data_IF_548593920891
#
_entry.id   IF_548593920891
#
_cell.length_a   1.000
_cell.length_b   1.000
_cell.length_c   1.000
_cell.angle_alpha   90.00
_cell.angle_beta   90.00
_cell.angle_gamma   90.00
#
_symmetry.space_group_name_H-M   'P 1'
#
loop_
_entity.id
_entity.type
_entity.pdbx_description
1 polymer ?
#
# COMPACT_ATOMS: atom_id res chain seq x y z
N UNK A 1 -7.74 -14.56 0.55
CA UNK A 1 -8.78 -13.15 0.43
C UNK A 1 -7.40 -12.16 0.09
N UNK A 2 -7.53 -11.92 -1.05
CA UNK A 2 -6.76 -10.64 -1.37
C UNK A 2 -7.70 -9.61 -2.08
N UNK A 3 -7.25 -8.24 -1.32
CA UNK A 3 -8.29 -7.47 -1.61
C UNK A 3 -7.96 -6.19 -2.01
N UNK A 4 -6.75 -6.12 -2.46
CA UNK A 4 -5.94 -5.15 -3.46
C UNK A 4 -4.75 -5.91 -4.24
N UNK A 5 -4.60 -4.66 -5.21
CA UNK A 5 -3.21 -5.20 -5.95
C UNK A 5 -2.79 -4.22 -6.59
N UNK A 6 -1.32 -4.48 -7.59
CA UNK A 6 -0.85 -3.33 -7.54
C UNK A 6 0.29 -3.39 -8.63
N UNK A 7 1.27 -2.95 -9.34
CA UNK A 7 2.03 -3.55 -10.37
C UNK A 7 3.40 -2.30 -10.51
N UNK A 8 4.29 -2.56 -9.95
CA UNK A 8 5.53 -1.63 -10.42
C UNK A 8 6.74 -2.79 -10.89
N UNK A 9 7.25 -2.06 -11.74
CA UNK A 9 8.30 -2.87 -12.65
C UNK A 9 8.90 -4.21 -12.59
N UNK A 10 7.59 -4.75 -13.01
CA UNK A 10 7.78 -6.36 -13.16
C UNK A 10 7.82 -6.61 -11.76
N UNK A 11 6.53 -6.38 -11.17
CA UNK A 11 7.03 -6.89 -10.10
C UNK A 11 4.81 -6.53 -9.31
N UNK A 12 4.46 -8.00 -9.05
CA UNK A 12 3.30 -7.77 -8.50
C UNK A 12 2.91 -7.56 -6.74
N UNK A 13 2.20 -6.71 -6.40
CA UNK A 13 2.17 -6.23 -4.97
C UNK A 13 0.89 -6.62 -4.76
N UNK A 14 0.29 -7.23 -3.86
CA UNK A 14 -0.95 -7.54 -3.11
C UNK A 14 -1.28 -7.38 -1.86
N UNK A 15 -2.10 -7.08 -1.60
CA UNK A 15 -2.89 -6.57 0.15
C UNK A 15 -3.80 -8.23 0.81
N UNK A 16 -3.29 -8.33 1.57
CA UNK A 16 -4.07 -8.87 2.63
C UNK A 16 -4.92 -8.49 3.53
N UNK A 17 -6.07 -9.94 3.85
CA UNK A 17 -6.71 -9.87 5.21
C UNK A 17 -5.95 -9.56 6.31
N UNK A 18 -5.19 -10.08 6.22
CA UNK A 18 -3.97 -9.90 8.09
C UNK A 18 -3.03 -8.93 7.85
N UNK A 19 -3.26 -8.05 7.18
CA UNK A 19 -2.62 -6.79 7.53
C UNK A 19 -1.37 -6.89 6.82
N UNK A 20 -1.07 -7.79 6.11
CA UNK A 20 0.42 -8.14 5.04
C UNK A 20 0.22 -7.49 3.77
N UNK A 21 1.12 -6.90 3.08
CA UNK A 21 1.57 -6.79 2.03
C UNK A 21 2.71 -7.64 1.08
N UNK A 22 2.00 -8.16 0.15
CA UNK A 22 3.25 -9.78 -0.22
C UNK A 22 3.57 -9.00 -1.74
N UNK A 23 5.05 -8.76 -2.47
CA UNK A 23 5.18 -8.53 -3.11
C UNK A 23 6.08 -9.87 -4.18
N UNK A 24 5.70 -9.75 -5.26
CA UNK A 24 6.28 -11.18 -6.22
C UNK A 24 7.03 -10.72 -7.55
N UNK A 25 8.07 -11.21 -7.49
CA UNK A 25 8.85 -11.09 -9.28
C UNK A 25 7.72 -11.82 -10.05
N UNK A 26 7.05 -11.62 -11.45
CA UNK A 26 6.92 -11.83 -12.45
C UNK A 26 7.58 -12.49 -13.29
N UNK A 27 8.79 -12.21 -13.14
CA UNK A 27 9.87 -12.80 -14.37
C UNK A 27 9.73 -14.04 -13.69
N UNK A 28 10.55 -14.26 -12.44
CA UNK A 28 10.77 -15.75 -11.39
C UNK A 28 9.59 -16.66 -10.76
N UNK A 29 8.07 -15.83 -11.01
CA UNK A 29 7.07 -16.55 -9.97
C UNK A 29 7.81 -16.11 -8.44
N UNK A 30 8.96 -15.87 -8.03
CA UNK A 30 9.21 -15.93 -6.44
C UNK A 30 8.45 -14.79 -5.49
N UNK A 31 7.94 -14.79 -4.47
CA UNK A 31 7.50 -14.21 -3.73
C UNK A 31 9.30 -13.66 -3.02
N UNK A 32 9.28 -12.08 -3.31
CA UNK A 32 10.35 -11.30 -2.96
C UNK A 32 10.29 -10.99 -1.68
N UNK A 33 9.05 -10.52 -1.31
CA UNK A 33 9.23 -9.35 -0.41
C UNK A 33 7.77 -9.77 0.44
N UNK A 34 7.90 -9.63 1.61
CA UNK A 34 6.40 -9.02 2.93
C UNK A 34 6.77 -8.29 3.71
N UNK A 35 6.08 -7.10 3.51
CA UNK A 35 5.99 -5.40 3.94
C UNK A 35 4.74 -5.83 5.37
N UNK A 36 5.30 -5.83 6.23
CA UNK A 36 5.11 -5.83 7.62
C UNK A 36 4.42 -4.48 8.30
N UNK A 37 3.29 -4.20 8.74
CA UNK A 37 2.96 -3.03 9.73
C UNK A 37 1.83 -2.77 9.59
N UNK A 38 0.27 -3.01 8.84
CA UNK A 38 -0.86 -3.02 9.30
C UNK A 38 -0.93 -3.68 10.01
N UNK A 39 -2.24 -3.55 10.75
CA UNK A 39 -3.04 -4.59 11.97
C UNK A 39 -4.47 -4.89 11.37
N UNK A 40 -4.64 -4.42 11.03
CA UNK A 40 -5.65 -4.78 9.42
C UNK A 40 -5.77 -4.84 8.49
N UNK A 41 -6.78 -5.68 7.28
CA UNK A 41 -6.47 -5.77 6.08
C UNK A 41 -6.15 -4.56 5.46
N UNK A 42 -5.47 -5.02 4.12
CA UNK A 42 -5.12 -3.80 3.27
C UNK A 42 -6.00 -3.89 2.16
N UNK A 43 -6.32 -2.62 1.99
CA UNK A 43 -7.58 -2.78 1.11
C UNK A 43 -7.32 -2.18 -0.27
N UNK A 44 -6.87 -1.15 -0.33
CA UNK A 44 -6.03 -0.77 -1.34
C UNK A 44 -4.61 -0.73 -1.42
N UNK A 45 -4.39 -0.35 -2.25
CA UNK A 45 -2.66 0.20 -3.04
C UNK A 45 -2.58 0.81 -3.67
N UNK A 46 -1.76 1.78 -4.04
CA UNK A 46 -1.30 2.86 -5.01
C UNK A 46 0.31 2.81 -5.29
N UNK A 47 1.10 3.25 -6.59
CA UNK A 47 2.03 3.30 -6.85
C UNK A 47 1.93 4.78 -6.98
N UNK A 48 2.97 5.55 -6.97
CA UNK A 48 3.84 6.49 -7.07
C UNK A 48 4.89 6.27 -7.41
N UNK A 49 5.71 6.32 -8.72
CA UNK A 49 6.72 6.44 -8.84
C UNK A 49 7.30 5.18 -8.05
N UNK A 50 8.29 5.16 -7.09
CA UNK A 50 9.25 4.61 -6.45
C UNK A 50 8.92 4.52 -5.10
N UNK A 51 7.22 5.05 -4.77
CA UNK A 51 6.70 4.81 -3.65
C UNK A 51 5.51 3.81 -3.56
N UNK A 52 5.15 2.92 -2.85
CA UNK A 52 3.82 2.24 -2.32
C UNK A 52 3.38 2.81 -1.29
N UNK A 53 2.01 2.88 -1.86
CA UNK A 53 1.23 3.66 -0.56
C UNK A 53 -0.07 2.90 -0.50
N UNK A 54 -0.28 2.00 0.91
CA UNK A 54 -1.02 1.31 1.18
C UNK A 54 -2.57 1.92 1.97
N UNK A 55 -3.54 1.41 2.41
CA UNK A 55 -4.88 1.84 2.94
C UNK A 55 -5.25 0.66 3.12
N UNK A 56 -5.08 0.72 4.72
CA UNK A 56 -5.59 -0.56 5.42
C UNK A 56 -7.42 -0.02 6.51
N UNK A 57 -7.67 -1.04 6.48
CA UNK A 57 -9.34 -0.70 7.76
C UNK A 57 -8.71 -0.73 9.10
N UNK A 58 -7.30 -0.35 9.35
CA UNK A 58 -6.72 -0.24 10.71
C UNK A 58 -6.92 1.17 10.95
N UNK A 59 -7.06 2.06 9.64
CA UNK A 59 -7.75 3.47 9.60
C UNK A 59 -6.26 4.31 9.39
N UNK A 60 -5.23 3.61 8.81
CA UNK A 60 -3.85 4.20 8.38
C UNK A 60 -3.37 3.97 6.55
N UNK A 61 -3.03 5.15 6.68
CA UNK A 61 -2.06 5.06 4.87
C UNK A 61 -0.71 4.79 5.31
N UNK A 62 -0.26 3.91 5.22
CA UNK A 62 1.41 3.92 5.23
C UNK A 62 1.67 3.75 3.61
N UNK A 63 3.06 4.79 3.60
CA UNK A 63 3.82 4.90 2.75
C UNK A 63 5.38 3.84 2.54
N UNK A 64 5.31 3.24 1.52
CA UNK A 64 6.76 2.97 1.54
C UNK A 64 7.37 2.90 0.42
N UNK A 65 9.01 3.15 1.06
CA UNK A 65 9.76 3.56 -0.04
C UNK A 65 9.88 1.69 -0.88
N UNK A 66 10.11 2.38 -2.37
CA UNK A 66 10.04 1.01 -3.18
C UNK A 66 11.20 1.09 -3.55
N UNK A 67 12.74 0.02 -4.25
CA UNK A 67 13.73 -0.02 -4.35
C UNK A 67 14.66 -1.27 -4.41
N UNK A 68 15.56 -0.89 -5.32
CA UNK A 68 16.25 -2.79 -5.65
C UNK A 68 16.88 -3.11 -4.24
N UNK A 69 17.30 -2.51 -3.30
CA UNK A 69 17.87 -2.69 -2.10
C UNK A 69 16.52 -4.11 -1.34
N UNK A 70 17.07 -4.66 -0.44
CA UNK A 70 16.71 -6.03 0.39
C UNK A 70 15.22 -5.68 1.15
N UNK A 71 15.03 -4.38 1.58
CA UNK A 71 13.86 -4.29 2.16
C UNK A 71 13.22 -2.82 1.78
N UNK A 72 11.88 -2.78 1.87
CA UNK A 72 11.10 -1.49 1.32
C UNK A 72 10.23 -1.14 3.06
N UNK A 73 11.09 -0.24 3.52
CA UNK A 73 10.94 0.44 4.95
C UNK A 73 9.86 0.91 4.78
N UNK A 74 8.43 1.01 5.42
CA UNK A 74 7.47 2.23 6.12
C UNK A 74 7.84 3.28 6.32
N UNK A 75 8.64 4.28 5.22
CA UNK A 75 8.61 5.82 5.11
C UNK A 75 7.74 7.00 6.24
N UNK A 76 6.33 6.84 6.08
CA UNK A 76 5.59 7.20 6.44
C UNK A 76 4.26 6.64 7.24
N UNK A 77 3.24 6.60 8.24
CA UNK A 77 2.31 6.39 8.53
C UNK A 77 1.05 7.33 8.99
N UNK A 78 0.25 7.58 8.10
CA UNK A 78 -0.47 9.36 8.07
C UNK A 78 -1.91 8.43 8.85
N UNK A 79 -2.19 8.82 9.79
CA UNK A 79 -3.26 8.51 11.26
C UNK A 79 -4.04 9.54 10.99
N UNK A 80 -5.24 9.57 11.13
CA UNK A 80 -6.67 10.36 11.56
C UNK A 80 -7.70 9.97 10.59
N UNK A 81 -7.84 9.30 9.66
CA UNK A 81 -9.07 8.63 9.36
C UNK A 81 -9.80 7.93 10.48
N UNK A 82 -11.38 8.56 10.78
CA UNK A 82 -12.30 8.07 11.45
C UNK A 82 -12.68 6.59 11.41
N UNK A 83 -12.38 6.12 9.90
CA UNK A 83 -13.25 4.48 9.44
C UNK A 83 -11.89 4.24 8.69
N UNK A 84 -11.75 3.12 8.06
CA UNK A 84 -11.08 2.50 7.13
C UNK A 84 -10.85 3.24 5.87
N UNK A 85 -10.03 3.01 5.46
CA UNK A 85 -9.09 3.18 3.86
C UNK A 85 -9.75 2.51 2.80
N UNK A 86 -10.54 2.44 2.11
CA UNK A 86 -11.08 1.73 1.00
C UNK A 86 -10.33 2.18 -0.66
N UNK A 87 -10.24 3.28 -0.58
CA UNK A 87 -9.71 3.44 -2.07
C UNK A 87 -8.52 4.89 -1.88
N UNK A 88 -7.77 4.98 -2.83
CA UNK A 88 -6.57 5.87 -2.78
C UNK A 88 -6.22 6.49 -4.40
N UNK A 89 -6.20 7.21 -4.35
CA UNK A 89 -6.07 8.21 -5.65
C UNK A 89 -4.77 8.99 -5.44
N UNK A 90 -4.04 8.77 -6.30
CA UNK A 90 -2.73 9.61 -6.83
C UNK A 90 -2.84 10.67 -7.63
N UNK A 91 -2.77 12.14 -7.25
CA UNK A 91 -2.46 13.00 -8.08
C UNK A 91 -1.08 13.30 -8.48
N UNK A 92 -0.67 14.00 -9.54
CA UNK A 92 0.93 14.22 -9.91
C UNK A 92 1.69 14.97 -8.74
N UNK A 93 2.38 14.20 -7.92
CA UNK A 93 4.13 14.84 -7.66
C UNK A 93 3.89 15.22 -6.38
N UNK A 94 2.99 15.63 -5.47
CA UNK A 94 2.40 16.11 -3.94
C UNK A 94 1.70 15.72 -3.78
N UNK A 95 0.58 14.99 -3.86
CA UNK A 95 -0.44 14.44 -3.36
C UNK A 95 -1.20 13.27 -2.98
N UNK A 96 -1.16 12.77 -2.05
CA UNK A 96 -1.37 11.45 -1.94
C UNK A 96 -2.98 11.51 -1.13
N UNK A 97 -4.28 11.56 -2.03
CA UNK A 97 -5.54 11.46 -1.40
C UNK A 97 -6.11 10.21 -1.20
N UNK A 98 -6.94 9.37 -0.02
CA UNK A 98 -7.74 8.52 0.50
C UNK A 98 -8.79 9.07 0.38
N UNK A 99 -9.87 7.85 0.07
CA UNK A 99 -11.70 7.84 0.20
C UNK A 99 -11.76 6.87 1.43
N UNK A 100 -11.98 7.13 2.75
CA UNK A 100 -12.14 6.33 3.44
C UNK A 100 -13.92 7.22 4.01
N UNK A 101 -14.84 5.96 4.67
CA UNK A 101 -16.25 6.53 4.88
C UNK A 101 -16.61 7.69 5.48
N UNK A 102 -15.31 8.94 5.16
CA UNK A 102 -15.84 10.18 5.94
C UNK A 102 -14.46 10.50 5.22
N UNK A 103 -15.10 11.82 3.88
CA UNK A 103 -14.11 12.62 3.26
C UNK A 103 -12.58 12.80 2.69
N UNK A 104 -12.61 13.02 1.66
CA UNK A 104 -10.97 12.94 0.85
C UNK A 104 -9.93 14.11 1.98
N UNK A 105 -9.25 13.81 2.95
CA UNK A 105 -8.51 14.86 3.03
C UNK A 105 -7.15 15.16 3.12
N UNK A 106 -6.80 15.84 1.91
CA UNK A 106 -5.42 16.08 1.57
C UNK A 106 -4.26 17.22 2.65
#
# INVERSE_FOLDING_TARGET
DLYSLAAWEGHLISGHGSGLIRVWNVATGARDRILEGHTHVVLCLAVSGTRLVSGSGDRSVKVWAMGAGASWPCERTLVGHAGGVYTLAIWRGKGLSGAGGDSVRV
#
